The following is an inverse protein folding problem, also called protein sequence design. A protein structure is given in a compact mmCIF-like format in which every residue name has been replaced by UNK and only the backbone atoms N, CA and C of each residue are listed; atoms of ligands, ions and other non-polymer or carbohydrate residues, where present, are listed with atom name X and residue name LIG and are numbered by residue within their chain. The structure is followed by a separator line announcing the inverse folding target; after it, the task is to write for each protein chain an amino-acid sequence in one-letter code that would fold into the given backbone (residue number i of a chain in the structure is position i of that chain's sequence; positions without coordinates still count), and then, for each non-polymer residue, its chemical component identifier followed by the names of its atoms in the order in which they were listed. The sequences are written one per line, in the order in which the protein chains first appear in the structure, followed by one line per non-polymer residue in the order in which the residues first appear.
data_IF_202421375949
#
_entry.id   IF_202421375949
#
_cell.length_a   1.000
_cell.length_b   1.000
_cell.length_c   1.000
_cell.angle_alpha   90.00
_cell.angle_beta   90.00
_cell.angle_gamma   90.00
#
_symmetry.space_group_name_H-M   'P 1'
#
loop_
_entity.id
_entity.type
_entity.pdbx_description
1 polymer ?
#
# COMPACT_ATOMS: atom_id res chain seq x y z
N UNK A 1 5.38 -2.51 -9.24
CA UNK A 1 6.97 -2.05 -8.64
C UNK A 1 7.88 -2.90 -9.20
N UNK A 2 7.46 -4.26 -9.15
CA UNK A 2 8.22 -5.28 -9.40
C UNK A 2 9.50 -5.53 -8.93
N UNK A 3 9.72 -5.33 -7.62
CA UNK A 3 10.99 -5.68 -6.62
C UNK A 3 10.14 -6.46 -5.25
N UNK A 4 10.87 -7.45 -5.56
CA UNK A 4 10.38 -8.23 -3.93
C UNK A 4 10.56 -7.67 -2.56
N UNK A 5 9.64 -6.62 -2.09
CA UNK A 5 10.31 -5.34 -1.16
C UNK A 5 9.83 -6.29 0.27
N UNK A 6 8.42 -6.28 -0.08
CA UNK A 6 6.92 -7.21 0.61
C UNK A 6 7.59 -8.46 0.48
N UNK A 7 7.56 -9.33 1.82
CA UNK A 7 7.15 -10.77 1.89
C UNK A 7 5.62 -11.45 1.44
N UNK A 8 5.96 -11.64 0.57
CA UNK A 8 4.48 -13.00 0.05
C UNK A 8 4.55 -14.29 0.76
N UNK A 9 3.11 -14.10 1.28
CA UNK A 9 2.33 -15.45 1.98
C UNK A 9 0.83 -15.20 2.52
N UNK A 10 0.81 -16.43 3.06
CA UNK A 10 -0.81 -16.34 3.56
C UNK A 10 -0.87 -15.92 5.23
N UNK A 11 0.39 -16.24 5.91
CA UNK A 11 0.30 -15.64 7.39
C UNK A 11 1.59 -14.30 7.77
N UNK A 12 1.61 -13.79 6.68
CA UNK A 12 2.69 -12.73 6.82
C UNK A 12 1.56 -11.62 7.10
N UNK A 13 2.43 -11.04 8.42
CA UNK A 13 1.54 -9.79 9.13
C UNK A 13 3.05 -8.58 8.97
N UNK A 14 2.95 -7.36 7.69
CA UNK A 14 3.86 -6.76 7.88
C UNK A 14 3.99 -6.17 8.92
N UNK A 15 5.12 -5.88 10.16
CA UNK A 15 4.78 -5.45 11.03
C UNK A 15 5.21 -3.82 11.40
N UNK A 16 6.14 -3.44 10.30
CA UNK A 16 6.81 -1.94 10.35
C UNK A 16 6.38 -1.59 8.69
N UNK A 17 6.04 -0.02 9.13
CA UNK A 17 5.91 0.29 7.00
C UNK A 17 6.91 0.16 6.24
N UNK A 18 6.69 0.35 5.17
CA UNK A 18 7.35 0.15 4.02
C UNK A 18 7.23 1.69 3.17
N UNK A 19 8.37 2.49 3.19
CA UNK A 19 8.21 3.86 1.69
C UNK A 19 8.80 2.78 0.78
N UNK A 20 7.82 3.14 -0.45
CA UNK A 20 8.68 2.78 -1.50
C UNK A 20 8.89 4.40 -2.71
N UNK A 21 10.28 4.83 -3.05
CA UNK A 21 10.07 6.29 -4.01
C UNK A 21 10.81 6.17 -4.92
N UNK A 22 11.43 6.74 -5.63
CA UNK A 22 11.81 7.14 -6.57
C UNK A 22 13.88 7.23 -6.32
N UNK A 23 14.98 6.69 -7.21
CA UNK A 23 15.82 6.80 -6.72
C UNK A 23 16.62 5.96 -8.11
N UNK A 24 18.05 6.58 -8.24
CA UNK A 24 19.03 6.68 -9.42
C UNK A 24 19.23 4.90 -9.59
N UNK A 25 19.55 4.41 -8.18
CA UNK A 25 19.63 2.96 -8.33
C UNK A 25 18.87 2.19 -7.18
N UNK A 26 18.96 0.97 -6.88
CA UNK A 26 18.25 0.31 -5.79
C UNK A 26 18.45 0.25 -4.48
N UNK A 27 18.28 1.14 -3.62
CA UNK A 27 18.61 0.84 -2.89
C UNK A 27 18.12 0.77 -1.26
N UNK A 28 18.17 0.41 -0.06
CA UNK A 28 17.32 0.22 0.73
C UNK A 28 17.89 0.86 2.34
N UNK A 29 17.23 1.17 3.06
CA UNK A 29 17.52 1.97 4.78
C UNK A 29 16.91 1.65 5.52
N UNK A 30 17.23 1.28 6.97
CA UNK A 30 16.21 0.95 7.71
C UNK A 30 16.13 2.26 8.38
N UNK A 31 14.68 2.47 9.38
CA UNK A 31 14.95 4.29 9.67
C UNK A 31 14.26 3.99 11.11
N UNK A 32 15.37 4.12 12.11
CA UNK A 32 14.97 4.51 13.32
C UNK A 32 14.75 6.13 14.39
N UNK A 33 13.99 5.38 15.18
CA UNK A 33 14.01 7.09 16.12
C UNK A 33 15.20 6.84 17.28
N UNK A 34 15.65 8.05 17.49
CA UNK A 34 16.45 8.36 18.48
C UNK A 34 16.03 8.77 19.64
N UNK A 35 14.59 9.10 19.68
CA UNK A 35 13.98 9.55 20.45
C UNK A 35 12.87 9.35 20.77
N UNK A 36 11.83 10.11 21.44
CA UNK A 36 10.39 9.74 22.35
C UNK A 36 9.26 9.27 20.96
N UNK A 37 8.37 8.74 21.00
CA UNK A 37 7.49 8.72 19.99
C UNK A 37 7.05 10.22 19.06
N UNK A 38 6.70 10.81 20.08
CA UNK A 38 6.55 12.15 19.58
C UNK A 38 7.62 13.15 18.78
N UNK A 39 8.79 12.51 19.15
CA UNK A 39 10.41 13.28 18.41
C UNK A 39 10.43 12.21 17.03
N UNK A 40 9.79 11.36 17.06
CA UNK A 40 10.21 10.08 15.56
C UNK A 40 9.60 10.49 14.31
N UNK A 41 9.15 12.15 14.36
CA UNK A 41 9.34 12.35 12.80
C UNK A 41 10.15 13.60 12.22
N UNK A 42 11.29 13.96 13.54
CA UNK A 42 12.09 15.18 13.34
C UNK A 42 13.30 14.08 12.77
N UNK A 43 13.41 14.70 11.87
CA UNK A 43 14.71 13.93 10.91
C UNK A 43 16.21 14.06 11.43
N UNK A 44 16.70 14.95 12.26
CA UNK A 44 17.53 14.54 13.11
C UNK A 44 17.89 14.19 14.49
N UNK A 45 16.47 13.42 14.76
CA UNK A 45 16.29 11.98 15.52
C UNK A 45 16.26 11.20 14.71
N UNK A 46 16.44 10.39 13.76
CA UNK A 46 16.43 9.74 13.11
C UNK A 46 18.16 8.98 12.60
N UNK A 47 18.00 7.71 13.24
CA UNK A 47 18.93 7.10 12.60
C UNK A 47 18.65 6.33 11.28
N UNK A 48 19.46 6.69 9.98
CA UNK A 48 19.89 5.40 9.03
C UNK A 48 20.16 4.63 8.73
N UNK A 49 19.89 3.27 8.51
CA UNK A 49 20.93 2.22 8.43
C UNK A 49 21.09 1.90 7.01
N UNK A 50 21.63 1.89 6.05
CA UNK A 50 21.94 1.03 4.47
C UNK A 50 21.58 0.19 4.89
N UNK A 51 20.49 -0.89 4.29
CA UNK A 51 20.84 -2.74 4.37
C UNK A 51 21.02 -2.87 2.14
N UNK A 52 21.27 -4.09 2.10
CA UNK A 52 21.13 -4.37 0.55
C UNK A 52 18.98 -5.06 0.38
N UNK A 53 18.62 -3.96 -0.45
CA UNK A 53 17.49 -4.04 -0.75
C UNK A 53 16.52 -5.53 -0.54
N UNK A 54 17.28 -6.74 -0.84
CA UNK A 54 17.22 -8.15 -0.82
C UNK A 54 16.43 -8.53 0.50
N UNK A 55 16.88 -7.73 1.53
CA UNK A 55 16.75 -7.82 3.06
C UNK A 55 15.56 -7.50 3.34
N UNK A 56 15.14 -6.48 2.73
CA UNK A 56 14.04 -5.87 3.76
C UNK A 56 12.94 -6.32 4.15
N UNK A 57 12.60 -7.35 3.55
CA UNK A 57 11.40 -8.09 4.12
C UNK A 57 11.98 -9.25 5.82
N UNK A 58 13.45 -8.99 6.03
CA UNK A 58 13.44 -10.13 7.11
C UNK A 58 13.38 -8.62 7.78
N UNK A 59 13.15 -7.63 8.18
CA UNK A 59 12.94 -6.45 9.16
C UNK A 59 11.35 -6.02 9.19
N UNK A 60 10.83 -6.00 8.05
CA UNK A 60 9.37 -5.45 8.21
C UNK A 60 8.15 -6.53 8.27
N UNK A 61 8.85 -7.89 8.27
CA UNK A 61 7.97 -9.04 8.44
C UNK A 61 7.69 -9.40 9.94
N UNK A 62 6.07 -9.41 10.12
CA UNK A 62 6.01 -9.94 12.00
C UNK A 62 6.70 -11.20 12.27
N UNK A 63 7.00 -12.44 11.25
CA UNK A 63 7.55 -13.62 11.25
C UNK A 63 9.24 -13.24 11.86
N UNK A 64 10.37 -12.10 11.61
CA UNK A 64 11.65 -11.65 11.73
C UNK A 64 11.70 -10.98 12.66
N UNK A 65 10.60 -10.14 12.93
CA UNK A 65 10.70 -8.31 13.87
C UNK A 65 9.26 -8.81 14.29
N UNK A 66 8.79 -9.35 15.35
CA UNK A 66 7.70 -9.73 15.81
C UNK A 66 7.29 -8.59 16.68
N UNK A 67 6.27 -7.55 16.41
CA UNK A 67 5.78 -6.80 17.24
C UNK A 67 6.51 -5.35 17.36
N UNK A 68 7.30 -5.49 16.02
CA UNK A 68 8.78 -4.03 16.18
C UNK A 68 9.80 -3.70 16.71
N UNK A 69 10.02 -5.24 17.23
CA UNK A 69 11.15 -5.16 18.73
C UNK A 69 12.54 -5.08 18.18
N UNK A 70 12.20 -4.40 17.19
CA UNK A 70 13.62 -4.10 16.35
C UNK A 70 13.18 -2.01 16.51
N UNK A 71 12.17 -1.76 16.99
CA UNK A 71 12.18 -0.10 17.16
C UNK A 71 11.82 0.37 15.80
N UNK A 72 11.79 0.06 14.71
CA UNK A 72 11.86 0.57 13.51
C UNK A 72 10.90 1.65 13.33
N UNK A 73 11.07 2.74 12.86
CA UNK A 73 9.81 3.61 12.15
C UNK A 73 9.39 3.31 10.83
N UNK A 74 10.15 2.96 9.98
CA UNK A 74 9.65 2.50 8.76
C UNK A 74 11.14 2.08 7.87
N UNK A 75 10.84 0.87 6.89
CA UNK A 75 11.88 0.35 5.89
C UNK A 75 11.93 2.10 5.06
N UNK A 76 12.76 2.04 4.07
CA UNK A 76 12.72 3.28 3.05
C UNK A 76 13.74 2.77 1.64
N UNK A 77 12.70 1.90 0.35
CA UNK A 77 13.44 1.16 -0.85
C UNK A 77 13.25 2.52 -1.87
N UNK A 78 14.54 2.58 -2.33
CA UNK A 78 14.37 3.28 -3.50
C UNK A 78 14.66 2.38 -4.95
N UNK A 79 14.00 2.61 -6.16
CA UNK A 79 13.82 1.73 -6.86
C UNK A 79 13.77 3.10 -8.11
N UNK A 80 14.64 2.59 -9.68
CA UNK A 80 14.78 3.64 -10.78
C UNK A 80 13.46 2.97 -11.55
N UNK A 81 11.99 3.67 -11.06
CA UNK A 81 10.81 2.77 -11.61
C UNK A 81 10.28 4.24 -12.24
N UNK A 82 9.70 4.31 -13.49
CA UNK A 82 9.18 5.13 -14.03
C UNK A 82 7.83 5.36 -13.00
N UNK A 83 6.91 5.08 -12.53
CA UNK A 83 5.74 5.20 -12.23
C UNK A 83 6.38 6.27 -10.81
N UNK A 84 7.49 6.16 -10.21
CA UNK A 84 7.97 6.27 -9.30
C UNK A 84 8.64 8.37 -9.37
N UNK A 85 9.03 7.93 -10.75
CA UNK A 85 9.76 9.18 -11.17
C UNK A 85 8.89 10.63 -10.81
N UNK A 86 7.60 10.80 -11.07
CA UNK A 86 6.68 12.04 -10.76
C UNK A 86 6.42 12.37 -9.38
N UNK A 87 7.36 11.97 -8.86
CA UNK A 87 7.42 12.30 -7.08
C UNK A 87 6.75 11.04 -6.34
N UNK A 88 5.80 10.14 -6.97
CA UNK A 88 4.63 9.53 -6.22
C UNK A 88 5.67 8.31 -5.24
N UNK A 89 5.08 8.57 -4.13
CA UNK A 89 5.76 7.91 -2.93
C UNK A 89 4.54 6.88 -2.37
N UNK A 90 4.95 5.37 -2.72
CA UNK A 90 4.17 4.40 -1.88
C UNK A 90 4.36 3.83 -0.60
N UNK A 91 3.19 3.64 0.32
CA UNK A 91 3.49 3.25 1.67
C UNK A 91 2.67 1.80 2.11
N UNK A 92 3.57 0.54 2.04
CA UNK A 92 2.88 -0.08 2.08
C UNK A 92 2.84 -0.40 3.91
N UNK A 93 1.87 -0.63 4.95
CA UNK A 93 1.72 -0.22 6.08
C UNK A 93 0.98 -1.88 6.46
N UNK A 94 1.46 -2.00 8.01
CA UNK A 94 0.66 -2.96 8.71
C UNK A 94 -0.63 -3.64 8.33
N UNK A 95 -1.35 -4.53 7.95
CA UNK A 95 -2.62 -4.97 7.71
C UNK A 95 -3.48 -4.37 9.17
N UNK A 96 -4.30 -4.04 8.66
CA UNK A 96 -5.00 -3.15 9.84
C UNK A 96 -6.19 -4.39 10.61
N UNK A 97 -5.96 -5.54 10.84
CA UNK A 97 -6.66 -6.75 11.63
C UNK A 97 -7.90 -5.99 12.72
N UNK A 98 -8.59 -5.18 12.09
CA UNK A 98 -9.81 -4.78 13.15
C UNK A 98 -9.26 -3.14 13.50
N UNK A 99 -10.29 -2.21 13.51
CA UNK A 99 -9.85 -0.72 13.75
C UNK A 99 -9.13 -0.53 15.68
N UNK A 100 -9.52 -1.35 16.04
CA UNK A 100 -8.93 -1.56 17.70
C UNK A 100 -7.09 -2.27 17.47
N UNK A 101 -6.96 -2.54 16.59
CA UNK A 101 -5.02 -3.04 16.80
C UNK A 101 -4.48 -1.93 16.74
N UNK A 102 -3.00 -1.66 17.03
CA UNK A 102 -1.64 -0.89 16.93
C UNK A 102 -1.66 0.08 15.68
N UNK A 103 -1.44 -1.27 14.96
CA UNK A 103 -1.38 -1.50 13.49
C UNK A 103 -2.53 -0.43 12.73
N UNK A 104 -3.67 -0.65 13.03
CA UNK A 104 -4.96 0.56 12.62
C UNK A 104 -4.50 2.08 12.97
N UNK A 105 -4.10 1.99 14.18
CA UNK A 105 -3.78 3.58 15.08
C UNK A 105 -2.61 4.07 13.79
N UNK A 106 -1.36 3.67 13.86
CA UNK A 106 -0.25 3.25 13.17
C UNK A 106 -0.81 4.00 11.37
N UNK A 107 -1.61 3.44 10.88
CA UNK A 107 -2.00 3.71 9.65
C UNK A 107 -2.47 5.25 9.40
N UNK A 108 -4.16 5.41 10.79
CA UNK A 108 -4.84 6.14 10.82
C UNK A 108 -3.90 7.30 11.15
N UNK A 109 -2.56 7.50 11.49
CA UNK A 109 -1.89 8.51 12.09
C UNK A 109 -1.16 9.28 10.68
N UNK A 110 -1.03 8.23 10.14
CA UNK A 110 -0.01 8.41 8.45
C UNK A 110 -1.26 9.29 7.78
N UNK A 111 -2.53 8.29 7.45
CA UNK A 111 -3.52 9.33 6.48
C UNK A 111 -3.53 10.10 6.33
N UNK A 112 -3.16 11.42 7.21
CA UNK A 112 -3.79 13.40 7.09
C UNK A 112 -2.29 13.58 6.25
N UNK A 113 -1.55 12.98 6.26
CA UNK A 113 -0.41 13.29 5.23
C UNK A 113 -0.23 12.33 3.61
N UNK A 114 -1.25 11.63 3.90
CA UNK A 114 -0.87 10.90 2.39
C UNK A 114 -2.37 12.01 1.67
N UNK A 115 -1.58 11.55 0.34
CA UNK A 115 -2.62 12.47 -0.90
C UNK A 115 -3.69 11.74 -1.19
N UNK A 116 -3.44 10.05 -1.50
CA UNK A 116 -4.47 9.46 -1.69
C UNK A 116 -4.49 7.78 -1.09
N UNK A 117 -5.68 6.84 -0.45
CA UNK A 117 -5.72 5.83 -0.11
C UNK A 117 -5.60 4.42 -1.07
N UNK A 118 -4.98 3.57 -0.71
CA UNK A 118 -5.70 1.89 -1.73
C UNK A 118 -5.79 1.49 -0.57
N UNK A 119 -6.99 0.87 -0.68
CA UNK A 119 -7.45 -0.17 0.56
C UNK A 119 -7.47 -1.66 -0.55
N UNK A 120 -6.59 -2.57 0.53
CA UNK A 120 -6.50 -3.80 -0.07
C UNK A 120 -7.40 -4.46 0.26
N UNK A 121 -7.43 -5.81 -0.21
CA UNK A 121 -8.78 -7.02 0.00
C UNK A 121 -8.32 -7.75 -0.62
N UNK A 122 -8.45 -9.11 -0.84
CA UNK A 122 -8.74 -10.02 -1.80
C UNK A 122 -10.19 -10.45 -2.31
N UNK A 123 -9.97 -11.28 -3.17
CA UNK A 123 -11.14 -11.65 -3.64
C UNK A 123 -11.97 -12.64 -3.33
N UNK A 124 -11.86 -13.29 -2.05
CA UNK A 124 -12.31 -14.93 -1.09
C UNK A 124 -13.68 -14.36 -0.54
N UNK A 125 -13.37 -12.47 -0.08
CA UNK A 125 -14.95 -12.54 0.89
C UNK A 125 -15.58 -10.96 0.70
N UNK A 126 -16.93 -10.34 0.86
CA UNK A 126 -16.90 -9.33 1.05
C UNK A 126 -16.69 -8.62 2.28
N UNK A 127 -16.27 -7.20 2.22
CA UNK A 127 -16.06 -6.22 2.97
C UNK A 127 -17.16 -6.61 4.55
N UNK A 128 -16.21 -6.87 5.20
CA UNK A 128 -16.84 -6.79 6.77
C UNK A 128 -17.28 -5.61 7.33
N UNK A 129 -18.56 -5.69 8.23
CA UNK A 129 -18.28 -4.18 9.02
C UNK A 129 -17.22 -3.41 9.62
N UNK A 130 -16.49 -4.16 10.11
CA UNK A 130 -15.01 -3.28 10.53
C UNK A 130 -14.15 -2.79 9.74
N UNK A 131 -14.07 -3.45 8.41
CA UNK A 131 -13.32 -3.07 7.16
C UNK A 131 -14.74 -1.57 6.77
N UNK A 132 -15.10 -1.66 6.65
CA UNK A 132 -16.40 -0.37 6.55
C UNK A 132 -16.19 0.63 7.34
N UNK A 133 -16.11 0.50 8.78
CA UNK A 133 -15.98 1.26 9.80
C UNK A 133 -14.46 1.99 9.69
N UNK A 134 -13.94 1.11 9.45
CA UNK A 134 -12.40 1.70 9.11
C UNK A 134 -12.12 2.25 8.24
N UNK A 135 -12.80 1.92 6.63
CA UNK A 135 -13.17 3.28 5.10
C UNK A 135 -13.25 4.73 5.73
N UNK A 136 -14.58 4.58 6.34
CA UNK A 136 -15.57 5.49 6.87
C UNK A 136 -14.59 6.86 7.27
N UNK A 137 -13.91 5.77 8.59
CA UNK A 137 -13.06 7.03 9.14
C UNK A 137 -11.62 6.95 8.73
N UNK A 138 -11.08 6.48 7.87
CA UNK A 138 -10.19 6.49 6.62
C UNK A 138 -10.47 8.38 5.82
N UNK A 139 -11.33 7.58 5.30
CA UNK A 139 -12.07 8.71 3.91
C UNK A 139 -12.44 10.28 5.04
N UNK A 140 -12.17 10.43 6.14
CA UNK A 140 -12.56 11.63 6.77
C UNK A 140 -11.08 12.43 6.62
N UNK A 141 -10.02 11.35 6.40
CA UNK A 141 -9.07 11.84 6.46
C UNK A 141 -8.28 12.06 5.57
N UNK A 142 -8.27 10.77 4.64
CA UNK A 142 -7.90 10.76 3.29
C UNK A 142 -8.99 10.76 2.20
N UNK A 143 -9.88 11.33 1.85
CA UNK A 143 -10.62 11.69 1.00
C UNK A 143 -10.65 10.87 -0.34
N UNK A 144 -9.31 11.35 -1.42
CA UNK A 144 -9.26 10.24 -2.06
C UNK A 144 -8.40 9.27 -2.27
N UNK A 145 -9.76 7.74 -2.39
CA UNK A 145 -9.59 6.75 -2.09
C UNK A 145 -9.80 5.87 -3.27
N UNK A 146 -8.99 4.87 -3.48
CA UNK A 146 -9.55 3.74 -4.15
C UNK A 146 -9.39 2.37 -3.63
N UNK A 147 -10.07 1.19 -4.31
CA UNK A 147 -10.42 -0.12 -3.51
C UNK A 147 -9.44 -0.47 -4.68
N UNK A 148 -9.11 -1.81 -4.05
CA UNK A 148 -8.11 -3.07 -4.76
C UNK A 148 -8.43 -3.92 -4.16
N UNK A 149 -9.20 -5.19 -5.26
CA UNK A 149 -9.30 -6.17 -4.85
C UNK A 149 -8.25 -7.33 -5.52
N UNK A 150 -7.44 -8.13 -4.83
CA UNK A 150 -6.52 -8.55 -5.07
C UNK A 150 -6.86 -10.54 -5.01
N UNK A 151 -5.83 -10.98 -5.91
CA UNK A 151 -5.68 -12.11 -6.24
C UNK A 151 -7.18 -13.05 -6.79
N UNK A 152 -7.52 -11.78 -8.19
CA UNK A 152 -8.86 -12.60 -8.79
C UNK A 152 -8.76 -13.36 -9.84
N UNK A 153 -7.50 -14.04 -9.62
CA UNK A 153 -6.63 -15.28 -10.79
C UNK A 153 -7.26 -16.98 -9.47
N UNK A 154 -7.44 -16.46 -8.45
CA UNK A 154 -7.84 -17.59 -7.30
C UNK A 154 -8.87 -17.89 -6.91
N UNK A 155 -9.92 -16.87 -7.22
CA UNK A 155 -10.98 -16.71 -6.86
C UNK A 155 -11.84 -16.23 -8.15
N UNK A 156 -12.63 -17.45 -8.71
CA UNK A 156 -13.51 -17.32 -9.72
C UNK A 156 -14.39 -16.45 -9.65
N UNK A 157 -15.50 -16.63 -8.74
CA UNK A 157 -16.52 -16.00 -8.31
C UNK A 157 -16.41 -14.14 -8.07
N UNK A 158 -15.11 -13.65 -8.25
CA UNK A 158 -13.99 -12.56 -7.34
C UNK A 158 -15.20 -11.59 -8.09
N UNK A 159 -15.88 -11.37 -9.47
CA UNK A 159 -16.49 -9.83 -9.92
C UNK A 159 -17.89 -9.96 -9.23
N UNK A 160 -18.21 -11.07 -8.73
CA UNK A 160 -19.34 -11.60 -7.97
C UNK A 160 -19.01 -10.39 -6.48
N UNK A 161 -17.92 -11.02 -5.83
CA UNK A 161 -17.64 -10.34 -4.64
C UNK A 161 -17.80 -8.81 -4.75
N UNK A 162 -16.79 -8.36 -6.06
CA UNK A 162 -16.71 -7.17 -6.39
C UNK A 162 -17.92 -6.35 -6.54
N UNK A 163 -18.78 -6.85 -6.94
CA UNK A 163 -20.13 -6.38 -7.11
C UNK A 163 -21.17 -5.50 -5.69
N UNK A 164 -21.14 -7.05 -4.93
CA UNK A 164 -21.70 -6.89 -3.35
C UNK A 164 -20.32 -6.21 -2.75
N UNK A 165 -19.32 -5.62 -2.73
CA UNK A 165 -18.20 -4.48 -1.77
C UNK A 165 -18.82 -3.32 -3.09
N UNK A 166 -19.40 -3.18 -3.75
CA UNK A 166 -19.63 -1.84 -4.49
C UNK A 166 -21.14 -1.55 -3.76
N UNK A 167 -21.82 -2.64 -3.69
CA UNK A 167 -23.16 -2.33 -3.17
C UNK A 167 -22.86 -1.67 -1.57
N UNK A 168 -22.25 -2.60 -0.43
CA UNK A 168 -21.62 -2.09 0.61
C UNK A 168 -21.64 -0.99 0.85
N UNK A 169 -20.27 -0.58 -0.08
CA UNK A 169 -19.30 0.97 -0.39
C UNK A 169 -20.53 2.07 -0.76
N UNK A 170 -21.43 1.71 -1.59
CA UNK A 170 -22.54 2.41 -1.80
C UNK A 170 -23.68 2.81 -0.75
N UNK A 171 -23.87 1.64 -0.22
CA UNK A 171 -24.88 1.51 1.19
C UNK A 171 -23.98 2.67 2.52
N UNK A 172 -23.53 2.48 2.48
CA UNK A 172 -21.68 3.62 3.44
C UNK A 172 -21.78 4.98 2.89
N UNK A 173 -21.85 5.36 1.91
CA UNK A 173 -22.14 6.33 0.98
C UNK A 173 -20.53 6.79 0.71
N UNK A 174 -19.99 5.62 0.62
CA UNK A 174 -18.42 5.94 0.22
C UNK A 174 -18.02 5.70 -1.62
N UNK A 175 -17.90 6.85 -1.87
CA UNK A 175 -18.07 6.79 -3.40
C UNK A 175 -16.52 6.85 -3.89
N UNK A 176 -15.59 5.53 -4.49
CA UNK A 176 -14.66 5.17 -4.82
C UNK A 176 -14.35 4.41 -5.81
N UNK A 177 -13.42 4.08 -6.62
CA UNK A 177 -13.54 2.97 -7.32
C UNK A 177 -12.96 2.06 -7.23
N UNK A 178 -13.30 0.38 -7.93
CA UNK A 178 -12.87 -0.75 -7.28
C UNK A 178 -12.45 -1.44 -8.21
N UNK A 179 -11.07 -1.74 -7.96
CA UNK A 179 -10.05 -2.59 -9.33
C UNK A 179 -10.28 -3.80 -9.18
N UNK A 180 -10.15 -4.78 -9.68
CA UNK A 180 -9.77 -6.08 -9.82
C UNK A 180 -8.20 -6.52 -10.11
N UNK A 181 -7.50 -7.15 -9.59
CA UNK A 181 -6.14 -7.31 -10.02
C UNK A 181 -5.21 -7.85 -9.53
N UNK A 182 -4.62 -8.95 -10.28
CA UNK A 182 -3.45 -10.20 -9.93
C UNK A 182 -2.43 -9.99 -10.24
N UNK A 183 -1.07 -9.92 -9.22
CA UNK A 183 0.00 -9.49 -9.61
C UNK A 183 0.73 -10.65 -10.20
N UNK A 184 -0.20 -12.50 -9.53
CA UNK A 184 0.79 -13.24 -10.84
C UNK A 184 0.38 -13.27 -11.86
N UNK A 185 -0.97 -12.75 -12.12
CA UNK A 185 -0.68 -12.66 -14.04
C UNK A 185 0.40 -11.53 -14.53
N UNK A 186 0.68 -10.47 -13.53
CA UNK A 186 1.06 -9.23 -14.15
C UNK A 186 2.86 -10.33 -14.13
N UNK A 187 2.67 -10.68 -13.13
CA UNK A 187 4.44 -11.42 -13.00
C UNK A 187 4.27 -12.11 -14.68
N UNK A 188 3.48 -13.12 -14.56
CA UNK A 188 3.96 -14.02 -15.93
C UNK A 188 3.83 -13.22 -16.95
N UNK A 189 2.60 -12.34 -16.92
CA UNK A 189 2.76 -10.92 -18.23
C UNK A 189 3.87 -10.68 -18.78
N UNK A 190 4.80 -10.43 -17.80
CA UNK A 190 6.06 -9.36 -17.87
C UNK A 190 7.37 -10.59 -18.36
N UNK A 191 7.07 -11.64 -17.60
CA UNK A 191 8.02 -12.68 -17.91
C UNK A 191 8.01 -13.50 -19.42
N UNK A 192 6.84 -13.54 -19.92
CA UNK A 192 6.00 -13.75 -21.42
C UNK A 192 5.88 -12.79 -22.22
N UNK A 193 6.11 -11.47 -21.75
CA UNK A 193 5.94 -10.27 -22.49
C UNK A 193 4.30 -10.83 -23.46
N UNK A 194 3.57 -11.57 -22.35
CA UNK A 194 2.20 -11.45 -23.03
C UNK A 194 0.99 -10.32 -22.46
N UNK A 195 1.03 -9.72 -23.94
CA UNK A 195 -0.06 -8.01 -23.45
C UNK A 195 -1.67 -8.62 -22.80
N UNK A 196 -2.64 -9.85 -23.38
CA UNK A 196 -3.50 -10.43 -22.83
C UNK A 196 -3.28 -10.80 -21.38
N UNK A 197 -2.41 -11.32 -20.99
CA UNK A 197 -1.99 -11.54 -19.48
C UNK A 197 -2.06 -10.42 -18.59
N UNK A 198 -1.33 -9.25 -19.27
CA UNK A 198 -1.04 -8.39 -18.94
C UNK A 198 -2.19 -7.09 -18.66
N UNK A 199 -3.24 -7.22 -19.33
CA UNK A 199 -4.75 -6.89 -19.62
C UNK A 199 -5.72 -7.21 -18.25
N UNK A 200 -5.71 -8.81 -18.54
CA UNK A 200 -6.39 -10.18 -17.73
C UNK A 200 -5.96 -9.31 -16.08
N UNK A 201 -4.78 -9.35 -15.83
CA UNK A 201 -4.25 -8.61 -14.54
C UNK A 201 -4.80 -7.42 -13.70
N UNK A 202 -5.52 -6.72 -14.53
CA UNK A 202 -5.92 -5.27 -14.37
C UNK A 202 -5.23 -4.21 -13.21
N UNK A 203 -4.07 -4.76 -13.23
CA UNK A 203 -2.94 -3.61 -13.06
C UNK A 203 -2.47 -1.99 -13.84
N UNK A 204 -2.82 -2.45 -14.97
CA UNK A 204 -2.76 -1.46 -15.70
C UNK A 204 -4.01 -0.29 -15.25
N UNK A 205 -5.21 -0.50 -14.58
CA UNK A 205 -6.44 0.45 -14.14
C UNK A 205 -5.75 1.06 -13.19
N UNK A 206 -5.23 0.47 -12.22
CA UNK A 206 -4.67 1.12 -11.11
C UNK A 206 -3.75 1.78 -11.21
N UNK A 207 -2.81 1.82 -11.99
CA UNK A 207 -1.44 2.42 -12.26
C UNK A 207 -1.82 3.49 -13.32
N UNK A 208 -3.00 3.56 -13.78
CA UNK A 208 -3.77 4.76 -15.01
C UNK A 208 -4.20 5.27 -13.62
N UNK A 209 -4.80 4.91 -12.64
CA UNK A 209 -5.67 5.71 -11.48
C UNK A 209 -4.43 6.39 -10.76
N UNK A 210 -3.09 5.86 -10.51
CA UNK A 210 -2.40 6.64 -9.59
C UNK A 210 -1.61 7.73 -10.57
N UNK A 211 -1.29 7.41 -11.87
CA UNK A 211 -0.90 8.33 -12.47
C UNK A 211 -1.95 9.70 -13.18
N UNK A 212 -3.06 9.79 -12.91
CA UNK A 212 -4.16 10.64 -13.34
C UNK A 212 -4.48 10.89 -12.15
N UNK A 213 -5.49 10.62 -11.20
CA UNK A 213 -6.07 10.71 -10.24
C UNK A 213 -5.40 11.21 -8.70
N UNK A 214 -3.93 10.49 -8.45
CA UNK A 214 -3.32 10.98 -7.32
C UNK A 214 -2.39 11.79 -8.12
N UNK A 215 -1.23 11.26 -8.59
CA UNK A 215 0.05 12.52 -9.11
C UNK A 215 -0.82 13.85 -9.98
N UNK A 216 -1.43 14.07 -10.81
CA UNK A 216 -2.03 14.79 -11.39
C UNK A 216 -2.58 15.74 -10.73
N UNK A 217 -3.67 15.22 -9.85
CA UNK A 217 -4.38 16.18 -9.00
C UNK A 217 -3.43 16.97 -7.68
N UNK A 218 -2.15 15.87 -7.15
CA UNK A 218 -1.22 16.65 -6.51
C UNK A 218 -0.35 17.94 -7.09
N UNK A 219 -0.06 18.01 -8.19
CA UNK A 219 0.73 18.28 -9.05
C UNK A 219 -0.28 19.85 -9.39
N UNK A 220 -1.20 19.69 -9.39
CA UNK A 220 -2.02 20.76 -9.69
C UNK A 220 -2.63 21.24 -7.99
N UNK A 221 -2.46 20.99 -7.20
CA UNK A 221 -2.76 21.52 -5.82
C UNK A 221 -1.45 22.36 -5.88
N UNK A 222 -0.19 21.69 -5.84
CA UNK A 222 1.41 22.17 -5.60
C UNK A 222 1.08 23.28 -6.77
N UNK A 223 1.14 23.32 -7.08
CA UNK A 223 1.09 24.76 -8.37
C UNK A 223 -0.04 26.08 -8.33
N UNK A 224 -0.92 25.69 -7.04
CA UNK A 224 -1.61 26.66 -6.46
C UNK A 224 -1.44 26.88 -5.14
N UNK A 225 -0.48 26.77 -4.66
CA UNK A 225 -0.06 27.16 -3.14
C UNK A 225 1.36 28.11 -3.68
#
# INVERSE_FOLDING_TARGET
INAPLCPVGTDITTSVATMVSAGDAPSAELVYSLGTPEEAEDPQRQRRVPIPIERVGEFVCQARNPDNEARLLYAHARLPRSLLADGLTLVDTPGVGGLNSAHAAATMSALPQADALLFVSDGSAEYSSAELEFLTTALRLCPNAAAVMTKIDLYPDWERIAEINRGHLAAAGLAMPLFGVSSRLREAAVATRDAQLNAESGIEAVLAHLRVDVVGNAQLLGARA
#
